data_IF_857406571062
#
_entry.id   IF_857406571062
#
_cell.length_a   1.000
_cell.length_b   1.000
_cell.length_c   1.000
_cell.angle_alpha   90.00
_cell.angle_beta   90.00
_cell.angle_gamma   90.00
#
_symmetry.space_group_name_H-M   'P 1'
#
loop_
_entity.id
_entity.type
_entity.pdbx_description
1 polymer ?
#
# COMPACT_ATOMS: atom_id res chain seq x y z
N UNK A 1 21.73 14.56 3.10
CA UNK A 1 20.50 14.77 2.59
C UNK A 1 19.64 13.38 2.47
N UNK A 2 18.54 14.14 3.21
CA UNK A 2 17.97 12.56 4.09
C UNK A 2 16.87 12.31 2.94
N UNK A 3 16.74 11.39 1.90
CA UNK A 3 15.58 11.13 0.85
C UNK A 3 14.94 9.55 1.36
N UNK A 4 14.37 9.88 2.64
CA UNK A 4 13.42 9.08 3.60
C UNK A 4 12.33 9.01 2.41
N UNK A 5 11.84 8.18 1.62
CA UNK A 5 10.46 8.15 0.98
C UNK A 5 9.45 7.99 1.80
N UNK A 6 8.95 8.97 2.24
CA UNK A 6 7.85 9.02 3.11
C UNK A 6 6.52 8.37 2.08
N UNK A 7 6.22 7.05 2.76
CA UNK A 7 4.87 6.15 2.47
C UNK A 7 3.54 7.23 2.54
N UNK A 8 2.74 8.01 1.85
CA UNK A 8 1.74 8.96 2.49
C UNK A 8 0.72 7.94 2.05
N UNK A 9 -0.20 7.42 3.14
CA UNK A 9 -1.23 6.91 3.01
C UNK A 9 -2.33 7.67 2.92
N UNK A 10 -2.37 8.84 3.53
CA UNK A 10 -3.20 9.84 3.43
C UNK A 10 -2.24 11.40 3.22
N UNK A 11 -2.95 12.45 3.07
CA UNK A 11 -2.32 13.78 3.08
C UNK A 11 -2.03 14.18 4.71
N UNK A 12 -2.26 13.24 5.74
CA UNK A 12 -1.78 13.61 6.82
C UNK A 12 -1.28 12.26 8.05
N UNK A 13 -0.81 11.22 6.85
CA UNK A 13 -0.56 10.04 7.53
C UNK A 13 1.03 9.28 6.97
N UNK A 14 2.06 10.06 7.50
CA UNK A 14 3.03 9.58 6.91
C UNK A 14 3.36 8.34 7.32
N UNK A 15 3.49 7.14 6.93
CA UNK A 15 4.17 6.16 7.02
C UNK A 15 5.36 5.64 6.90
N UNK A 16 6.62 5.67 8.22
CA UNK A 16 7.62 5.70 7.00
C UNK A 16 8.04 3.74 7.37
N UNK A 17 6.98 2.85 6.70
CA UNK A 17 7.54 2.16 6.56
C UNK A 17 8.49 1.03 5.63
N UNK A 18 8.75 1.70 4.74
CA UNK A 18 9.96 1.29 3.70
C UNK A 18 11.65 1.52 4.56
N UNK A 19 11.58 2.70 5.33
CA UNK A 19 12.84 3.16 6.25
C UNK A 19 12.71 2.19 7.36
N UNK A 20 11.93 1.53 7.84
CA UNK A 20 11.76 0.68 8.74
C UNK A 20 11.93 -0.49 8.43
N UNK A 21 11.26 -0.76 7.45
CA UNK A 21 11.57 -2.34 7.19
C UNK A 21 13.01 -2.59 6.38
N UNK A 22 13.77 -1.71 6.23
CA UNK A 22 14.97 -1.81 5.21
C UNK A 22 16.31 -1.72 6.49
N UNK A 23 15.43 -0.94 7.82
CA UNK A 23 16.71 -0.80 8.90
C UNK A 23 16.79 -2.13 9.72
N UNK A 24 15.17 -2.96 9.70
CA UNK A 24 15.21 -4.09 10.47
C UNK A 24 15.94 -5.09 9.56
N UNK A 25 16.15 -5.08 8.39
CA UNK A 25 16.37 -6.14 7.56
C UNK A 25 18.22 -5.99 7.01
N UNK A 26 18.18 -4.91 7.26
CA UNK A 26 19.93 -4.33 6.92
C UNK A 26 20.24 -3.41 7.56
N UNK A 27 20.52 -3.69 8.80
CA UNK A 27 21.08 -2.51 9.59
C UNK A 27 22.14 -2.33 9.89
N UNK A 28 23.14 -3.29 8.97
CA UNK A 28 24.73 -1.95 8.86
C UNK A 28 24.46 -1.41 7.18
N UNK A 29 23.54 -1.31 6.40
CA UNK A 29 23.50 -0.39 5.23
C UNK A 29 23.95 1.07 5.24
N UNK A 30 25.03 1.24 4.46
CA UNK A 30 25.13 3.22 4.57
C UNK A 30 23.53 3.68 3.85
N UNK A 31 23.94 4.92 4.53
CA UNK A 31 22.70 5.67 4.45
C UNK A 31 22.25 6.10 3.01
N UNK A 32 22.81 5.88 2.24
CA UNK A 32 23.04 6.15 0.50
C UNK A 32 22.04 5.02 -0.23
N UNK A 33 22.56 3.32 0.88
CA UNK A 33 22.04 1.89 0.24
C UNK A 33 20.47 2.62 0.35
N UNK A 34 20.48 2.79 2.01
CA UNK A 34 18.94 2.50 2.91
C UNK A 34 17.98 3.26 1.61
N UNK A 35 18.78 4.52 0.88
CA UNK A 35 17.42 5.02 -0.10
C UNK A 35 17.08 4.53 -0.86
N UNK A 36 17.95 3.72 -1.44
CA UNK A 36 17.65 3.08 -3.09
C UNK A 36 16.81 1.92 -2.10
N UNK A 37 16.98 1.19 -1.28
CA UNK A 37 16.61 0.32 -1.00
C UNK A 37 14.96 0.44 -0.56
N UNK A 38 14.90 1.43 0.05
CA UNK A 38 13.34 1.79 0.60
C UNK A 38 12.93 2.35 -0.77
N UNK A 39 13.40 2.96 -1.22
CA UNK A 39 12.82 3.24 -2.81
C UNK A 39 12.23 2.20 -4.08
N UNK A 40 12.77 1.41 -3.68
CA UNK A 40 12.42 0.29 -4.64
C UNK A 40 11.42 -1.15 -3.76
N UNK A 41 11.15 -0.75 -2.62
CA UNK A 41 10.22 -1.57 -1.84
C UNK A 41 8.89 -0.55 -1.99
N UNK A 42 8.98 1.01 -1.81
CA UNK A 42 7.90 1.87 -2.08
C UNK A 42 7.20 1.87 -2.97
N UNK A 43 8.37 1.64 -4.24
CA UNK A 43 8.19 1.79 -5.96
C UNK A 43 7.39 0.69 -5.92
N UNK A 44 7.67 -0.29 -5.71
CA UNK A 44 7.03 -1.79 -6.35
C UNK A 44 5.60 -1.79 -5.42
N UNK A 45 5.70 -1.61 -4.44
CA UNK A 45 4.07 -1.28 -3.39
C UNK A 45 3.28 -0.25 -4.12
N UNK A 46 4.10 1.16 -4.39
CA UNK A 46 2.78 1.60 -5.53
C UNK A 46 2.35 1.09 -7.11
N UNK A 47 3.60 1.03 -7.23
CA UNK A 47 2.93 0.18 -8.49
C UNK A 47 2.55 -0.88 -8.48
N UNK A 48 2.29 -1.68 -8.02
CA UNK A 48 1.25 -2.25 -7.50
C UNK A 48 -0.39 -1.97 -7.35
N UNK A 49 -0.17 -1.14 -6.35
CA UNK A 49 -1.31 -0.34 -6.45
C UNK A 49 -1.82 0.19 -6.99
N UNK A 50 -1.30 1.29 -7.94
CA UNK A 50 -1.72 1.74 -9.31
C UNK A 50 -2.15 1.20 -10.43
N UNK A 51 -1.96 0.07 -10.52
CA UNK A 51 -2.16 -1.39 -11.61
C UNK A 51 -3.41 -2.07 -11.02
N UNK A 52 -3.72 -1.97 -10.11
CA UNK A 52 -5.03 -3.22 -9.43
C UNK A 52 -6.39 -2.26 -9.02
N UNK A 53 -5.74 -1.01 -8.88
CA UNK A 53 -7.21 0.38 -8.29
C UNK A 53 -8.32 0.04 -9.17
N UNK A 54 -8.18 -0.11 -10.63
CA UNK A 54 -9.04 -0.47 -11.42
C UNK A 54 -9.73 -1.58 -11.54
N UNK A 55 -9.18 -2.47 -11.51
CA UNK A 55 -9.65 -4.04 -11.69
C UNK A 55 -10.21 -4.30 -10.09
N UNK A 56 -10.32 -3.62 -9.05
CA UNK A 56 -10.56 -3.69 -7.56
C UNK A 56 -12.44 -2.96 -7.56
N UNK A 57 -12.15 -1.94 -8.20
CA UNK A 57 -13.40 -1.28 -8.48
C UNK A 57 -14.33 -2.01 -9.30
N UNK A 58 -14.10 -2.37 -10.30
CA UNK A 58 -14.72 -3.10 -11.32
C UNK A 58 -15.25 -4.34 -10.58
N UNK A 59 -14.21 -5.36 -9.75
CA UNK A 59 -14.68 -6.69 -9.27
C UNK A 59 -15.75 -5.76 -8.25
N UNK A 60 -15.80 -5.18 -6.81
CA UNK A 60 -16.80 -4.31 -6.09
C UNK A 60 -18.04 -3.98 -7.03
N UNK A 61 -18.09 -3.66 -8.02
CA UNK A 61 -19.23 -3.84 -9.00
C UNK A 61 -20.27 -4.30 -9.13
N UNK A 62 -19.22 -5.45 -9.77
CA UNK A 62 -19.74 -6.85 -10.55
C UNK A 62 -20.08 -7.55 -9.15
N UNK A 63 -19.66 -7.69 -8.26
CA UNK A 63 -20.02 -8.76 -6.90
C UNK A 63 -21.29 -8.01 -6.87
N UNK A 64 -21.51 -6.95 -6.52
CA UNK A 64 -22.72 -6.08 -5.90
C UNK A 64 -21.97 -6.02 -4.55
N UNK A 65 -21.13 -6.36 -4.12
CA UNK A 65 -20.70 -6.50 -2.83
C UNK A 65 -19.34 -5.64 -2.04
N UNK A 66 -19.41 -4.29 -1.93
CA UNK A 66 -18.38 -3.73 -1.68
C UNK A 66 -17.31 -3.54 -0.54
N UNK A 67 -18.06 -4.44 0.51
CA UNK A 67 -17.92 -4.55 2.07
C UNK A 67 -16.99 -6.01 2.19
N UNK A 68 -17.54 -7.00 1.10
CA UNK A 68 -16.65 -8.06 1.00
C UNK A 68 -15.40 -8.09 0.20
N UNK A 69 -15.40 -6.99 -0.44
CA UNK A 69 -14.00 -7.28 -1.35
C UNK A 69 -13.12 -6.30 -0.67
N UNK A 70 -13.55 -5.11 0.62
CA UNK A 70 -12.65 -4.21 0.98
C UNK A 70 -12.12 -5.68 2.32
N UNK A 71 -13.11 -5.80 2.94
CA UNK A 71 -12.40 -6.88 3.93
C UNK A 71 -11.36 -8.17 3.32
N UNK A 72 -11.77 -8.51 2.33
CA UNK A 72 -11.03 -9.31 1.66
C UNK A 72 -9.50 -8.60 1.14
N UNK A 73 -9.68 -7.77 0.63
CA UNK A 73 -8.41 -6.96 0.25
C UNK A 73 -7.37 -6.42 1.51
N UNK A 74 -7.95 -6.02 2.85
CA UNK A 74 -7.65 -5.58 3.69
C UNK A 74 -6.65 -7.25 4.47
N UNK A 75 -7.93 -7.99 4.82
CA UNK A 75 -7.29 -8.97 5.31
C UNK A 75 -5.60 -9.38 4.44
N UNK A 76 -5.53 -9.79 3.20
CA UNK A 76 -4.55 -10.61 2.08
C UNK A 76 -3.47 -9.36 2.22
N UNK A 77 -3.70 -8.13 2.31
CA UNK A 77 -2.50 -6.98 2.73
C UNK A 77 -1.84 -6.92 4.17
N UNK A 78 -2.82 -7.13 4.83
CA UNK A 78 -1.87 -7.72 6.58
C UNK A 78 -1.35 -9.08 6.48
N UNK A 79 -1.57 -10.16 5.77
CA UNK A 79 -0.91 -10.93 5.48
C UNK A 79 0.43 -11.50 5.08
N UNK A 80 0.10 -10.23 3.79
CA UNK A 80 1.23 -9.84 3.32
C UNK A 80 2.17 -8.84 3.97
N UNK A 81 2.48 -8.44 4.98
CA UNK A 81 2.95 -7.49 5.98
C UNK A 81 3.99 -8.57 6.55
N UNK A 82 3.09 -9.40 7.37
CA UNK A 82 3.20 -10.87 7.69
C UNK A 82 4.25 -11.51 7.40
N UNK A 83 4.32 -11.99 5.73
CA UNK A 83 5.61 -12.22 4.64
C UNK A 83 6.52 -11.05 4.60
N UNK A 84 6.41 -10.39 4.96
CA UNK A 84 7.85 -9.39 4.87
C UNK A 84 8.78 -9.98 5.95
N UNK A 85 8.50 -10.28 7.09
CA UNK A 85 9.13 -10.92 8.15
C UNK A 85 9.79 -11.97 7.77
N UNK A 86 9.23 -12.52 7.05
CA UNK A 86 10.02 -14.27 6.54
C UNK A 86 11.00 -14.17 5.16
N UNK A 87 10.82 -12.63 4.77
CA UNK A 87 11.46 -12.54 3.36
C UNK A 87 13.66 -12.30 3.77
N UNK A 88 14.25 -12.90 3.06
CA UNK A 88 15.66 -12.81 3.26
C UNK A 88 16.24 -12.09 2.31
N UNK A 89 15.63 -11.64 1.20
CA UNK A 89 16.36 -11.40 0.17
C UNK A 89 15.64 -9.76 -0.01
N UNK A 90 15.86 -9.12 -0.69
CA UNK A 90 15.34 -8.03 -1.66
C UNK A 90 14.56 -7.96 -2.71
N UNK A 91 15.03 -9.37 -3.56
CA UNK A 91 13.84 -9.67 -4.43
C UNK A 91 12.72 -10.12 -3.86
N UNK A 92 12.87 -10.83 -2.84
CA UNK A 92 11.53 -11.44 -2.02
C UNK A 92 10.66 -10.10 -1.77
N UNK A 93 11.23 -9.37 -1.06
CA UNK A 93 10.72 -8.41 0.06
C UNK A 93 10.24 -7.20 -1.27
N UNK A 94 10.79 -7.14 -2.45
CA UNK A 94 9.97 -6.38 -3.52
C UNK A 94 8.95 -7.20 -3.89
N UNK A 95 8.98 -8.19 -4.17
CA UNK A 95 7.83 -9.11 -5.05
C UNK A 95 6.75 -9.06 -3.85
N UNK A 96 7.33 -9.65 -2.60
CA UNK A 96 5.98 -9.21 -1.91
C UNK A 96 5.37 -8.24 -1.20
N UNK A 97 6.39 -6.63 -1.68
CA UNK A 97 5.71 -5.56 -1.42
C UNK A 97 5.17 -5.35 -2.84
N UNK A 98 5.30 -5.58 -3.87
CA UNK A 98 4.16 -5.89 -5.03
C UNK A 98 3.03 -6.17 -5.39
N UNK A 99 2.98 -7.33 -4.63
CA UNK A 99 1.67 -8.18 -4.29
C UNK A 99 0.70 -7.53 -3.30
N UNK A 100 1.48 -7.14 -2.21
CA UNK A 100 0.35 -6.29 -1.00
C UNK A 100 0.02 -5.29 -1.85
N UNK A 101 1.04 -4.32 -2.80
CA UNK A 101 0.10 -3.25 -3.92
C UNK A 101 -0.55 -3.79 -4.05
N UNK A 102 -0.84 -4.50 -5.40
CA UNK A 102 -1.78 -5.10 -5.64
C UNK A 102 -3.11 -5.68 -4.89
N UNK A 103 -3.37 -5.99 -3.54
CA UNK A 103 -4.33 -6.21 -3.13
C UNK A 103 -4.46 -4.69 -2.25
N UNK A 104 -3.59 -3.77 -1.97
CA UNK A 104 -4.13 -2.78 -1.51
C UNK A 104 -5.07 -1.74 -2.26
N UNK A 105 -5.09 -1.95 -3.60
CA UNK A 105 -6.02 -1.16 -4.41
C UNK A 105 -7.36 -1.50 -4.05
N UNK A 106 -7.60 -2.28 -3.38
CA UNK A 106 -9.13 -2.25 -2.56
C UNK A 106 -9.60 -0.74 -1.81
N UNK A 107 -8.61 0.13 -1.92
CA UNK A 107 -8.47 1.43 -0.69
C UNK A 107 -9.71 2.12 -1.54
N UNK A 108 -9.58 2.90 -2.97
CA UNK A 108 -10.48 3.35 -3.81
C UNK A 108 -12.04 2.85 -3.22
N UNK A 109 -12.03 1.37 -3.67
CA UNK A 109 -12.96 0.79 -3.14
C UNK A 109 -14.02 1.06 -1.59
N UNK A 110 -13.27 1.25 -0.55
CA UNK A 110 -13.24 1.60 0.74
C UNK A 110 -14.01 3.01 0.27
N UNK A 111 -13.10 3.89 -0.24
CA UNK A 111 -13.87 5.63 -0.22
C UNK A 111 -14.69 5.78 -0.86
N UNK A 112 -14.89 5.15 -2.10
CA UNK A 112 -16.28 5.73 -2.53
C UNK A 112 -17.83 4.86 -1.77
N UNK A 113 -17.36 3.52 -1.26
CA UNK A 113 -18.03 3.18 -0.09
C UNK A 113 -18.43 4.18 1.15
N UNK A 114 -17.49 4.78 1.65
CA UNK A 114 -17.62 6.01 2.41
C UNK A 114 -18.45 7.35 1.70
N UNK A 115 -18.00 7.53 0.69
CA UNK A 115 -18.81 8.75 -0.12
C UNK A 115 -20.22 8.48 -0.12
N UNK A 116 -20.77 7.27 -0.52
CA UNK A 116 -22.31 6.67 -0.65
C UNK A 116 -22.74 6.91 1.04
N UNK A 117 -22.00 6.53 1.56
CA UNK A 117 -22.86 6.64 3.21
C UNK A 117 -22.58 8.00 3.79
N UNK A 118 -21.44 8.41 3.57
CA UNK A 118 -21.55 9.95 4.00
C UNK A 118 -22.50 11.08 3.08
N UNK A 119 -22.83 10.54 1.75
CA UNK A 119 -23.75 11.56 1.16
C UNK A 119 -23.21 12.18 0.27
N UNK A 120 -22.21 12.18 -0.45
CA UNK A 120 -21.18 13.24 -0.86
C UNK A 120 -20.33 14.35 -0.37
N UNK A 121 -20.49 14.27 0.70
CA UNK A 121 -20.34 15.32 1.71
C UNK A 121 -18.76 16.01 1.30
N UNK A 122 -17.76 14.64 1.03
CA UNK A 122 -16.47 15.24 1.17
C UNK A 122 -15.67 15.61 -0.19
N UNK A 123 -16.95 15.42 -1.60
CA UNK A 123 -16.45 16.28 -2.79
C UNK A 123 -16.39 17.78 -2.74
N UNK A 124 -17.47 18.12 -1.63
CA UNK A 124 -17.25 19.60 -1.40
C UNK A 124 -16.61 19.91 -0.28
N UNK A 125 -15.99 18.94 0.46
CA UNK A 125 -14.60 19.63 1.34
C UNK A 125 -13.31 20.25 0.72
N UNK A 126 -12.99 19.17 -0.81
CA UNK A 126 -11.50 19.00 -1.60
C UNK A 126 -12.14 20.29 -2.33
N UNK A 127 -12.87 20.51 -2.45
CA UNK A 127 -12.87 22.08 -3.44
C UNK A 127 -13.08 23.58 -3.15
#
# INVERSE_FOLDING_TARGET
MACAMIEYIAQTVVLVLGPMLTLHFYPETSFHRLGFYTAILSGSGFLGHALSCGFWINLARSLKSSKGVILWGLAVTGAGFFSLLLCKSLVAMSLVRFATGLCSGVLPVALIEIDNICGNRQTKLAL
#
